data_IF_617252903855
#
_entry.id   IF_617252903855
#
_cell.length_a   1.000
_cell.length_b   1.000
_cell.length_c   1.000
_cell.angle_alpha   90.00
_cell.angle_beta   90.00
_cell.angle_gamma   90.00
#
_symmetry.space_group_name_H-M   'P 1'
#
loop_
_entity.id
_entity.type
_entity.pdbx_description
1 polymer ?
#
# COMPACT_ATOMS: atom_id res chain seq x y z
N UNK A 1 -42.43 -12.29 70.59
CA UNK A 1 -41.73 -11.70 69.77
C UNK A 1 -41.14 -12.52 68.70
N UNK A 2 -41.68 -12.54 67.58
CA UNK A 2 -41.17 -13.48 66.41
C UNK A 2 -40.85 -12.61 65.42
N UNK A 3 -39.23 -12.55 64.70
CA UNK A 3 -38.66 -11.96 63.83
C UNK A 3 -39.14 -12.33 62.33
N UNK A 4 -39.49 -11.76 61.68
CA UNK A 4 -39.62 -12.31 60.07
C UNK A 4 -38.54 -11.63 59.23
N UNK A 5 -38.13 -12.87 59.00
CA UNK A 5 -36.74 -11.92 58.18
C UNK A 5 -37.24 -12.52 56.70
N UNK A 6 -37.41 -11.39 55.73
CA UNK A 6 -37.89 -10.85 54.70
C UNK A 6 -36.59 -11.23 53.51
N UNK A 7 -36.67 -12.41 52.86
CA UNK A 7 -35.61 -12.71 51.89
C UNK A 7 -35.92 -12.35 50.74
N UNK A 8 -35.23 -10.83 50.07
CA UNK A 8 -35.78 -10.08 49.10
C UNK A 8 -34.80 -11.32 48.01
N UNK A 9 -35.22 -11.85 46.87
CA UNK A 9 -34.88 -12.56 45.93
C UNK A 9 -34.70 -11.39 44.72
N UNK A 10 -33.53 -11.31 44.51
CA UNK A 10 -32.78 -10.45 43.33
C UNK A 10 -32.80 -11.33 42.33
N UNK A 11 -34.10 -10.74 41.29
CA UNK A 11 -33.59 -11.45 39.94
C UNK A 11 -32.80 -10.42 39.35
N UNK A 12 -31.37 -11.14 38.63
CA UNK A 12 -30.89 -10.61 37.99
C UNK A 12 -31.19 -10.74 36.32
N UNK A 13 -32.11 -9.76 35.78
CA UNK A 13 -32.12 -9.86 34.50
C UNK A 13 -31.02 -9.98 33.48
N UNK A 14 -30.42 -11.38 33.23
CA UNK A 14 -29.59 -11.34 32.00
C UNK A 14 -30.20 -10.75 30.91
N UNK A 15 -29.93 -9.54 30.30
CA UNK A 15 -30.15 -9.08 28.87
C UNK A 15 -29.39 -10.05 28.31
N UNK A 16 -29.23 -10.63 27.88
CA UNK A 16 -28.83 -11.25 26.39
C UNK A 16 -29.27 -10.56 25.16
N UNK A 17 -28.40 -10.15 25.05
CA UNK A 17 -27.86 -9.06 23.89
C UNK A 17 -27.55 -10.39 22.32
N UNK A 18 -28.36 -11.23 22.14
CA UNK A 18 -28.58 -12.26 20.91
C UNK A 18 -27.59 -11.23 19.94
N UNK A 19 -26.25 -11.38 19.36
CA UNK A 19 -25.85 -10.75 18.39
C UNK A 19 -26.69 -11.29 17.25
N UNK A 20 -27.27 -9.81 16.26
CA UNK A 20 -27.83 -10.01 15.58
C UNK A 20 -27.11 -10.42 14.26
N UNK A 21 -26.34 -11.34 14.01
CA UNK A 21 -25.58 -11.36 12.67
C UNK A 21 -26.79 -10.84 11.39
N UNK A 22 -26.82 -9.90 11.47
CA UNK A 22 -27.05 -9.30 10.34
C UNK A 22 -26.45 -10.15 8.94
N UNK A 23 -27.17 -10.48 8.41
CA UNK A 23 -26.91 -11.26 7.04
C UNK A 23 -27.14 -10.90 5.75
N UNK A 24 -26.00 -9.92 5.37
CA UNK A 24 -26.27 -9.21 4.23
C UNK A 24 -26.34 -10.09 3.15
N UNK A 25 -27.78 -9.76 2.36
CA UNK A 25 -28.14 -10.74 0.82
C UNK A 25 -27.33 -9.84 0.21
N UNK A 26 -26.29 -10.42 -0.52
CA UNK A 26 -25.33 -10.34 -1.86
C UNK A 26 -26.02 -9.58 -2.78
N UNK A 27 -26.27 -8.52 -3.21
CA UNK A 27 -27.01 -8.03 -4.49
C UNK A 27 -26.19 -8.05 -5.45
N UNK A 28 -26.64 -8.52 -6.48
CA UNK A 28 -26.51 -8.49 -7.77
C UNK A 28 -25.28 -7.25 -7.99
N UNK A 29 -26.34 -6.03 -7.60
CA UNK A 29 -25.39 -4.68 -7.62
C UNK A 29 -24.00 -4.52 -7.22
N UNK A 30 -24.10 -5.10 -5.79
CA UNK A 30 -22.53 -5.15 -4.63
C UNK A 30 -21.83 -6.17 -5.75
N UNK A 31 -22.10 -7.15 -5.80
CA UNK A 31 -20.72 -8.18 -6.59
C UNK A 31 -20.06 -7.46 -7.97
N UNK A 32 -21.13 -6.57 -8.64
CA UNK A 32 -20.90 -6.35 -9.74
C UNK A 32 -20.00 -4.82 -9.53
N UNK A 33 -20.15 -4.08 -8.54
CA UNK A 33 -19.64 -2.85 -7.47
C UNK A 33 -18.05 -3.47 -7.59
N UNK A 34 -18.04 -4.23 -6.34
CA UNK A 34 -17.26 -5.17 -5.75
C UNK A 34 -16.06 -5.47 -7.47
N UNK A 35 -16.25 -6.49 -8.57
CA UNK A 35 -15.73 -6.94 -9.28
C UNK A 35 -14.78 -5.91 -10.56
N UNK A 36 -16.17 -5.06 -10.81
CA UNK A 36 -15.48 -3.35 -11.05
C UNK A 36 -13.95 -3.12 -10.41
N UNK A 37 -14.32 -2.79 -9.08
CA UNK A 37 -13.32 -2.42 -7.95
C UNK A 37 -11.69 -3.34 -8.47
N UNK A 38 -12.43 -4.77 -8.82
CA UNK A 38 -10.69 -5.70 -8.70
C UNK A 38 -10.66 -4.94 -9.91
N UNK A 39 -11.01 -4.97 -11.05
CA UNK A 39 -10.54 -4.71 -12.61
C UNK A 39 -9.93 -3.20 -12.83
N UNK A 40 -10.20 -2.29 -11.94
CA UNK A 40 -9.56 -1.58 -11.92
C UNK A 40 -8.95 -1.35 -10.93
N UNK A 41 -8.56 -1.82 -10.09
CA UNK A 41 -6.97 -2.42 -9.55
C UNK A 41 -5.87 -2.86 -10.48
N UNK A 42 -6.68 -3.99 -10.52
CA UNK A 42 -5.78 -4.96 -11.76
C UNK A 42 -4.84 -4.10 -12.15
N UNK A 43 -6.00 -2.95 -13.64
CA UNK A 43 -5.42 -1.48 -14.32
C UNK A 43 -4.37 -0.92 -14.20
N UNK A 44 -4.62 -0.49 -12.63
CA UNK A 44 -3.73 0.45 -11.86
C UNK A 44 -2.82 -0.03 -11.15
N UNK A 45 -2.24 -1.77 -11.42
CA UNK A 45 -0.38 -2.31 -11.08
C UNK A 45 0.01 -2.38 -12.08
N UNK A 46 -0.25 -1.56 -13.01
CA UNK A 46 0.82 -1.61 -14.81
C UNK A 46 2.01 -0.69 -14.15
N UNK A 47 1.92 0.38 -13.44
CA UNK A 47 2.59 1.69 -13.11
C UNK A 47 3.93 0.89 -11.91
N UNK A 48 3.20 -0.20 -11.23
CA UNK A 48 4.27 -0.55 -10.66
C UNK A 48 5.03 -1.81 -11.43
N UNK A 49 4.22 -2.27 -11.73
CA UNK A 49 4.97 -3.57 -12.77
C UNK A 49 6.05 -2.73 -13.91
N UNK A 50 5.98 -1.89 -14.44
CA UNK A 50 6.97 -0.50 -15.02
C UNK A 50 8.40 -0.54 -13.86
N UNK A 51 8.30 -0.63 -12.81
CA UNK A 51 9.58 -0.55 -11.76
C UNK A 51 10.21 -1.59 -12.15
N UNK A 52 11.32 -1.14 -12.54
CA UNK A 52 13.02 -1.90 -12.38
C UNK A 52 13.98 -1.74 -11.77
N UNK A 53 14.31 -0.59 -10.65
CA UNK A 53 14.89 -0.11 -9.80
C UNK A 53 14.27 0.95 -9.23
N UNK A 54 14.92 0.78 -7.94
CA UNK A 54 14.64 1.68 -6.48
C UNK A 54 16.58 1.70 -6.25
N UNK A 55 17.44 2.51 -6.30
CA UNK A 55 18.81 2.37 -5.79
C UNK A 55 18.92 4.19 -5.19
N UNK A 56 19.67 3.57 -3.95
CA UNK A 56 19.68 4.75 -3.02
C UNK A 56 20.80 5.38 -3.47
N UNK A 57 21.15 7.30 -3.35
CA UNK A 57 22.05 7.78 -3.81
C UNK A 57 22.75 7.92 -2.39
N UNK A 58 24.35 8.01 -3.03
CA UNK A 58 25.23 7.30 -1.48
C UNK A 58 26.35 7.76 -2.20
N UNK A 59 26.49 7.75 -3.60
CA UNK A 59 27.97 8.48 -3.66
C UNK A 59 27.81 9.79 -4.37
N UNK A 60 28.92 10.72 -4.70
CA UNK A 60 29.45 11.71 -4.96
C UNK A 60 28.78 12.05 -6.80
N UNK A 61 29.26 10.57 -7.01
CA UNK A 61 28.51 10.63 -8.74
C UNK A 61 27.81 9.08 -8.76
N UNK A 62 26.47 9.20 -8.89
CA UNK A 62 25.66 7.65 -9.38
C UNK A 62 25.46 7.27 -11.04
N UNK A 63 26.11 6.68 -11.75
CA UNK A 63 25.78 6.61 -12.96
C UNK A 63 24.90 5.13 -13.03
N UNK A 64 24.33 4.83 -13.90
CA UNK A 64 23.38 4.53 -14.16
C UNK A 64 23.05 4.06 -15.36
N UNK A 65 23.06 2.61 -16.05
CA UNK A 65 23.03 1.68 -17.10
C UNK A 65 23.13 0.39 -17.38
N UNK A 66 23.30 -0.17 -18.46
CA UNK A 66 23.27 -1.63 -18.52
C UNK A 66 24.65 -2.18 -18.35
N UNK A 67 25.78 -1.22 -18.04
CA UNK A 67 26.96 -1.94 -18.36
C UNK A 67 27.04 -2.16 -16.59
N UNK A 68 27.91 -3.06 -16.72
CA UNK A 68 28.28 -3.41 -14.78
C UNK A 68 29.08 -2.31 -14.23
N UNK A 69 30.03 -1.57 -15.07
CA UNK A 69 30.78 -0.78 -14.73
C UNK A 69 30.19 1.36 -13.89
N UNK A 70 28.21 0.91 -14.35
CA UNK A 70 27.97 1.44 -13.57
C UNK A 70 27.83 1.61 -11.89
N UNK A 71 26.99 2.69 -11.80
CA UNK A 71 27.31 2.25 -9.87
C UNK A 71 25.95 1.65 -9.56
N UNK A 72 24.88 1.92 -10.61
CA UNK A 72 23.61 1.01 -10.67
C UNK A 72 23.45 0.67 -12.15
N UNK A 73 23.20 -0.53 -12.36
CA UNK A 73 22.91 -1.45 -13.44
C UNK A 73 21.70 -1.91 -13.54
N UNK A 74 21.04 -1.48 -14.30
CA UNK A 74 20.02 -2.19 -15.23
C UNK A 74 19.99 -3.21 -16.13
N UNK A 75 19.29 -4.37 -15.70
CA UNK A 75 19.32 -5.23 -16.07
C UNK A 75 18.01 -5.23 -17.33
N UNK A 76 17.67 -4.79 -18.49
CA UNK A 76 16.95 -4.31 -19.38
C UNK A 76 17.43 -4.43 -20.27
N UNK A 77 17.10 -5.33 -21.11
CA UNK A 77 17.36 -5.65 -22.31
C UNK A 77 17.38 -4.91 -23.58
N UNK A 78 18.52 -4.08 -24.70
CA UNK A 78 18.11 -3.46 -25.46
C UNK A 78 18.97 -1.45 -24.87
N UNK A 79 19.24 -2.04 -23.34
CA UNK A 79 19.67 -0.83 -22.87
C UNK A 79 20.88 -0.09 -23.51
N UNK A 80 20.98 1.14 -23.37
CA UNK A 80 22.70 1.10 -23.79
C UNK A 80 23.23 1.51 -22.57
N UNK A 81 24.63 1.29 -22.30
CA UNK A 81 25.78 0.88 -21.82
C UNK A 81 25.54 1.87 -20.37
N UNK A 82 25.49 3.33 -21.05
CA UNK A 82 25.27 4.20 -19.87
C UNK A 82 24.55 4.81 -20.32
N UNK A 83 23.59 5.46 -19.55
CA UNK A 83 22.11 6.42 -19.81
C UNK A 83 22.76 8.21 -19.46
N UNK A 84 23.41 8.03 -18.20
CA UNK A 84 24.54 9.38 -17.53
C UNK A 84 24.33 9.12 -16.08
N UNK A 85 24.69 10.18 -15.35
CA UNK A 85 25.11 9.82 -14.12
C UNK A 85 24.21 11.39 -13.17
N UNK A 86 24.06 10.98 -11.94
CA UNK A 86 23.60 11.61 -11.45
C UNK A 86 24.15 12.37 -10.40
N UNK A 87 24.95 13.11 -10.32
CA UNK A 87 26.02 13.82 -8.91
C UNK A 87 25.04 14.30 -8.02
N UNK A 88 25.81 14.11 -6.90
CA UNK A 88 25.18 14.60 -5.41
C UNK A 88 26.30 15.57 -4.95
N UNK A 89 25.75 17.08 -4.99
CA UNK A 89 27.09 18.04 -4.32
C UNK A 89 26.26 18.39 -2.83
N UNK A 90 26.89 19.45 -1.79
CA UNK A 90 26.23 19.82 -0.65
C UNK A 90 25.13 20.29 -0.82
N UNK A 91 24.67 21.19 -2.06
CA UNK A 91 24.08 22.37 -2.49
C UNK A 91 23.00 21.96 -3.76
N UNK A 92 23.47 20.75 -4.42
CA UNK A 92 22.72 20.57 -5.97
C UNK A 92 22.75 19.49 -6.03
N UNK A 93 21.77 18.44 -6.86
CA UNK A 93 21.52 17.46 -7.13
C UNK A 93 21.50 17.75 -8.72
N UNK A 94 22.11 17.15 -9.86
CA UNK A 94 22.07 17.16 -11.32
C UNK A 94 22.29 15.67 -11.61
N UNK A 95 21.57 16.08 -13.14
CA UNK A 95 21.77 14.43 -13.98
C UNK A 95 22.27 15.12 -15.11
N UNK A 96 23.13 14.23 -15.78
CA UNK A 96 24.57 14.58 -16.81
C UNK A 96 23.91 13.14 -17.74
N UNK A 97 23.72 13.70 -18.92
CA UNK A 97 23.16 12.68 -20.33
C UNK A 97 24.85 12.04 -20.50
N UNK A 98 25.01 11.13 -20.92
CA UNK A 98 25.90 10.67 -21.72
C UNK A 98 26.32 11.38 -23.15
N UNK A 99 27.24 12.17 -23.66
CA UNK A 99 27.42 12.42 -25.03
C UNK A 99 26.55 11.11 -25.95
N UNK A 100 25.89 11.54 -26.91
CA UNK A 100 25.08 11.13 -27.55
C UNK A 100 24.19 10.32 -27.35
N UNK A 101 23.88 10.36 -26.27
CA UNK A 101 22.42 9.15 -25.44
C UNK A 101 21.47 10.63 -25.34
N UNK A 102 20.50 10.45 -26.57
CA UNK A 102 19.45 11.38 -26.25
C UNK A 102 18.33 10.93 -24.82
N UNK A 103 18.02 11.83 -23.97
CA UNK A 103 17.61 12.43 -23.18
C UNK A 103 16.54 13.17 -23.61
N UNK A 104 15.15 13.25 -22.73
CA UNK A 104 14.18 14.60 -23.08
C UNK A 104 13.43 14.45 -21.50
N UNK A 105 12.65 15.67 -20.97
CA UNK A 105 12.33 15.70 -19.94
C UNK A 105 10.30 15.57 -20.52
N UNK A 106 9.28 15.83 -19.29
CA UNK A 106 8.26 15.26 -19.66
C UNK A 106 7.20 16.09 -21.36
N UNK A 107 8.22 17.61 -21.24
CA UNK A 107 7.40 17.98 -22.35
C UNK A 107 8.80 17.87 -24.08
N UNK A 108 9.41 16.92 -24.00
CA UNK A 108 9.91 15.99 -25.36
C UNK A 108 11.50 17.05 -25.38
N UNK A 109 11.60 17.82 -24.48
CA UNK A 109 12.59 19.21 -24.81
C UNK A 109 14.02 17.87 -24.33
N UNK A 110 14.68 18.08 -24.93
CA UNK A 110 16.43 17.42 -24.97
C UNK A 110 17.27 17.70 -23.91
N UNK A 111 17.63 17.22 -23.05
CA UNK A 111 18.33 16.72 -21.95
C UNK A 111 19.67 16.54 -22.19
N UNK A 112 20.77 17.59 -22.02
CA UNK A 112 22.46 17.55 -21.76
C UNK A 112 22.96 17.14 -20.03
N UNK A 113 22.04 18.72 -19.89
CA UNK A 113 22.69 18.76 -18.04
C UNK A 113 21.62 19.09 -17.65
N UNK A 114 20.51 19.00 -16.54
CA UNK A 114 19.80 19.74 -15.66
C UNK A 114 19.95 19.18 -13.98
N UNK A 115 19.73 20.63 -13.54
CA UNK A 115 19.25 20.60 -11.84
C UNK A 115 18.52 20.07 -11.55
N UNK A 116 18.41 18.75 -10.52
CA UNK A 116 16.99 18.47 -10.02
C UNK A 116 16.60 18.69 -9.01
N UNK A 117 15.15 19.58 -8.90
CA UNK A 117 14.37 19.85 -7.81
C UNK A 117 13.89 18.73 -7.33
N UNK A 118 14.24 18.69 -5.97
CA UNK A 118 12.70 17.92 -4.83
C UNK A 118 11.68 18.61 -4.81
N UNK A 119 10.56 18.59 -5.29
CA UNK A 119 9.12 18.97 -4.75
C UNK A 119 8.48 19.01 -3.54
N UNK A 120 7.64 18.95 -3.01
CA UNK A 120 7.17 18.86 -2.07
C UNK A 120 6.35 17.35 -1.80
N UNK A 121 6.08 16.94 -2.31
CA UNK A 121 5.97 15.52 -2.86
C UNK A 121 7.17 14.52 -2.66
N UNK A 122 8.04 15.27 -2.41
CA UNK A 122 9.47 14.18 -2.59
C UNK A 122 10.13 13.85 -3.72
N UNK A 123 9.93 14.48 -4.53
CA UNK A 123 10.23 13.81 -6.21
C UNK A 123 10.96 15.10 -6.98
N UNK A 124 11.88 14.33 -7.95
CA UNK A 124 12.32 15.34 -8.81
C UNK A 124 11.57 15.58 -10.53
N UNK A 125 11.85 16.24 -11.39
CA UNK A 125 11.43 15.69 -12.57
C UNK A 125 11.37 15.10 -12.89
N UNK A 126 11.09 14.39 -14.36
CA UNK A 126 10.84 12.94 -14.52
C UNK A 126 11.51 13.04 -16.26
N UNK A 127 12.44 11.98 -16.33
CA UNK A 127 13.61 12.02 -17.50
C UNK A 127 12.91 10.76 -18.05
N UNK A 128 13.65 10.94 -19.74
CA UNK A 128 13.13 9.58 -20.35
C UNK A 128 14.45 9.31 -21.12
N UNK A 129 14.41 8.44 -21.41
CA UNK A 129 15.18 7.54 -23.17
C UNK A 129 14.16 6.28 -23.34
N UNK A 130 14.41 6.42 -24.76
CA UNK A 130 13.19 5.29 -25.28
C UNK A 130 12.45 5.08 -24.28
N UNK A 131 11.87 4.04 -23.46
CA UNK A 131 11.06 3.22 -22.82
C UNK A 131 11.13 3.39 -21.33
N UNK A 132 12.64 3.79 -21.08
CA UNK A 132 12.79 3.93 -19.84
C UNK A 132 12.54 5.02 -19.24
N UNK A 133 12.20 5.24 -18.26
CA UNK A 133 11.59 6.79 -17.45
C UNK A 133 12.60 6.54 -15.60
N UNK A 134 12.71 7.78 -15.35
CA UNK A 134 13.27 7.84 -13.74
C UNK A 134 13.21 8.79 -13.57
N UNK A 135 13.18 9.35 -12.13
CA UNK A 135 13.05 10.70 -11.45
C UNK A 135 13.91 10.50 -10.02
N UNK A 136 14.39 11.28 -9.20
CA UNK A 136 14.80 10.91 -8.10
C UNK A 136 13.59 11.33 -6.89
N UNK A 137 13.79 10.26 -6.21
CA UNK A 137 12.40 10.86 -5.38
C UNK A 137 12.87 10.61 -3.58
N UNK A 138 12.88 11.47 -2.62
CA UNK A 138 13.08 11.02 -1.25
C UNK A 138 12.29 10.32 -0.06
N UNK A 139 12.51 9.30 0.30
CA UNK A 139 12.12 8.55 1.25
C UNK A 139 12.94 8.69 2.82
N UNK A 140 12.24 8.61 3.84
CA UNK A 140 12.59 8.67 5.43
C UNK A 140 13.98 9.68 4.95
N UNK A 141 14.06 11.27 4.52
CA UNK A 141 15.25 12.00 4.18
C UNK A 141 16.28 11.75 3.45
N UNK A 142 16.65 9.98 2.74
CA UNK A 142 17.59 9.68 1.98
C UNK A 142 16.92 9.91 0.16
N UNK A 143 17.23 10.20 -0.61
CA UNK A 143 17.39 10.27 -1.88
C UNK A 143 17.77 8.64 -2.82
N UNK A 144 16.76 8.49 -3.50
CA UNK A 144 16.97 7.54 -4.39
C UNK A 144 16.24 7.76 -5.80
N UNK A 145 17.17 6.95 -6.66
CA UNK A 145 16.93 7.10 -8.15
C UNK A 145 15.52 5.42 -8.45
N UNK A 146 14.74 5.92 -8.95
CA UNK A 146 13.69 5.27 -9.05
C UNK A 146 13.63 4.77 -10.51
N UNK A 147 13.46 3.91 -11.36
CA UNK A 147 13.27 3.50 -12.62
C UNK A 147 12.05 2.81 -13.15
N UNK A 148 11.47 3.25 -14.61
CA UNK A 148 10.83 2.31 -14.88
C UNK A 148 11.22 1.71 -16.06
N UNK A 149 10.45 1.07 -16.59
CA UNK A 149 10.69 0.53 -18.21
C UNK A 149 9.00 -0.10 -18.32
N UNK A 150 8.95 0.65 -19.59
CA UNK A 150 7.39 0.66 -20.10
C UNK A 150 6.88 -0.66 -21.02
N UNK A 151 7.96 -1.31 -21.22
CA UNK A 151 8.71 -2.56 -21.69
C UNK A 151 9.05 -3.63 -21.08
N UNK A 152 8.98 -3.41 -19.60
CA UNK A 152 9.25 -4.56 -18.06
C UNK A 152 8.24 -6.09 -18.51
N UNK A 153 8.76 -7.02 -18.87
CA UNK A 153 8.03 -8.72 -19.22
C UNK A 153 7.25 -8.80 -18.46
N UNK A 154 7.13 -8.14 -16.93
CA UNK A 154 6.35 -8.48 -15.81
C UNK A 154 5.09 -8.26 -16.37
N UNK A 155 5.07 -6.93 -16.84
CA UNK A 155 3.90 -6.47 -17.59
C UNK A 155 2.63 -7.34 -17.96
N UNK A 156 3.54 -8.23 -19.21
CA UNK A 156 3.08 -9.22 -19.32
C UNK A 156 2.54 -10.64 -19.24
N UNK A 157 3.84 -10.61 -18.32
CA UNK A 157 3.72 -12.10 -17.41
C UNK A 157 2.29 -11.96 -16.25
N UNK A 158 2.17 -11.03 -15.36
CA UNK A 158 1.43 -10.83 -14.19
C UNK A 158 0.14 -10.91 -14.64
N UNK A 159 -0.83 -11.57 -14.13
CA UNK A 159 -2.00 -11.53 -15.00
C UNK A 159 -3.36 -11.98 -13.40
N UNK A 160 -2.46 -11.19 -12.85
CA UNK A 160 -3.38 -10.44 -11.24
C UNK A 160 -3.36 -11.58 -10.28
N UNK A 161 -3.73 -11.20 -8.96
CA UNK A 161 -4.80 -12.27 -8.05
C UNK A 161 -5.24 -12.77 -8.10
N UNK A 162 -5.65 -14.23 -7.68
CA UNK A 162 -7.25 -14.60 -7.06
C UNK A 162 -7.56 -13.93 -6.34
N UNK A 163 -9.16 -13.85 -5.48
CA UNK A 163 -9.54 -13.70 -4.72
C UNK A 163 -10.12 -14.24 -3.66
N UNK A 164 -10.65 -14.42 -2.66
CA UNK A 164 -11.26 -15.38 -2.07
C UNK A 164 -13.08 -15.36 -2.69
N UNK A 165 -13.98 -16.27 -2.36
CA UNK A 165 -14.88 -15.98 -2.84
C UNK A 165 -15.59 -14.85 -1.85
N UNK A 166 -16.74 -14.01 -2.17
CA UNK A 166 -17.67 -13.15 -1.51
C UNK A 166 -17.86 -13.79 -0.26
N UNK A 167 -17.75 -13.01 1.26
CA UNK A 167 -18.03 -13.74 1.91
C UNK A 167 -19.03 -12.81 3.03
N UNK A 168 -20.30 -12.96 3.30
CA UNK A 168 -20.60 -12.08 4.49
C UNK A 168 -19.91 -11.92 5.37
N UNK A 169 -19.60 -12.95 6.01
CA UNK A 169 -19.11 -13.05 7.24
C UNK A 169 -17.89 -12.26 7.92
N UNK A 170 -17.18 -11.44 6.56
CA UNK A 170 -16.28 -10.37 6.37
C UNK A 170 -16.76 -9.16 6.18
N UNK A 171 -18.31 -8.85 6.35
CA UNK A 171 -18.90 -7.07 6.43
C UNK A 171 -19.12 -7.31 7.75
N UNK A 172 -19.12 -5.97 8.24
CA UNK A 172 -18.89 -5.64 9.55
C UNK A 172 -19.78 -4.13 9.56
N UNK A 173 -20.39 -4.05 10.39
CA UNK A 173 -21.08 -2.16 10.94
C UNK A 173 -20.07 -2.24 11.77
N UNK A 174 -19.40 -1.21 11.91
CA UNK A 174 -17.94 -0.83 12.29
C UNK A 174 -17.98 0.47 13.10
N UNK A 175 -18.00 0.60 14.28
CA UNK A 175 -17.62 2.22 14.61
C UNK A 175 -16.48 2.83 14.08
N UNK A 176 -16.45 3.81 13.94
CA UNK A 176 -15.28 5.01 13.18
C UNK A 176 -15.34 5.89 14.54
N UNK A 177 -14.08 6.45 14.74
CA UNK A 177 -14.08 7.78 15.66
C UNK A 177 -12.46 8.14 15.56
N UNK A 178 -12.57 9.73 15.34
CA UNK A 178 -11.24 10.16 14.80
C UNK A 178 -10.71 10.54 16.03
N UNK A 179 -9.12 10.62 15.80
CA UNK A 179 -8.42 11.05 17.32
C UNK A 179 -8.31 12.69 16.95
N UNK A 180 -8.26 12.78 18.53
CA UNK A 180 -8.56 14.53 18.77
C UNK A 180 -7.62 14.93 18.41
N UNK A 181 -6.43 14.15 18.03
CA UNK A 181 -5.07 14.79 17.31
C UNK A 181 -4.53 13.49 16.64
N UNK A 182 -4.47 14.00 15.42
CA UNK A 182 -3.48 12.95 14.37
C UNK A 182 -2.52 12.33 14.82
N UNK A 183 -2.15 10.94 14.86
CA UNK A 183 -0.98 10.19 15.48
C UNK A 183 -0.12 9.97 14.38
N UNK A 184 1.30 10.45 14.29
CA UNK A 184 1.87 10.07 13.33
C UNK A 184 3.47 9.11 13.60
N UNK A 185 3.07 8.10 13.40
CA UNK A 185 4.04 6.73 13.32
C UNK A 185 5.16 6.38 12.12
N UNK A 186 6.33 6.53 12.75
CA UNK A 186 7.12 5.88 11.70
C UNK A 186 6.66 3.71 11.63
N UNK A 187 6.71 3.60 10.29
CA UNK A 187 6.01 2.17 9.85
C UNK A 187 7.27 1.35 9.05
N UNK A 188 7.20 0.48 9.63
CA UNK A 188 8.26 -0.34 8.88
C UNK A 188 8.14 -0.53 7.40
N UNK A 189 8.58 -0.97 6.22
CA UNK A 189 8.18 -1.63 4.90
C UNK A 189 9.19 -2.71 4.74
N UNK A 190 8.88 -3.37 3.34
CA UNK A 190 9.56 -4.49 2.65
C UNK A 190 11.02 -4.15 2.65
N UNK A 191 11.72 -3.02 2.23
CA UNK A 191 13.36 -3.01 1.88
C UNK A 191 13.82 -2.57 2.60
N UNK A 192 12.99 -2.67 4.32
CA UNK A 192 13.79 -1.71 5.30
C UNK A 192 14.00 -0.26 5.62
N UNK A 193 13.29 0.43 4.62
CA UNK A 193 13.06 2.02 4.60
C UNK A 193 11.82 2.42 4.85
N UNK A 194 11.99 2.65 6.68
CA UNK A 194 10.81 3.05 7.30
C UNK A 194 10.36 4.55 6.59
N UNK A 195 8.96 4.42 6.41
CA UNK A 195 8.34 5.71 6.15
C UNK A 195 7.03 6.53 7.57
N UNK A 196 6.92 7.12 7.51
CA UNK A 196 6.31 8.11 8.27
C UNK A 196 4.88 8.10 7.57
N UNK A 197 3.61 8.07 8.33
CA UNK A 197 2.04 7.57 8.11
C UNK A 197 1.64 8.31 9.44
N UNK A 198 0.67 8.95 8.74
CA UNK A 198 -0.80 9.46 9.55
C UNK A 198 -1.57 8.72 10.04
N UNK A 199 -2.30 8.26 11.13
CA UNK A 199 -3.37 7.96 11.53
C UNK A 199 -4.49 8.84 12.17
N UNK A 200 -5.52 9.19 11.69
CA UNK A 200 -6.92 10.23 11.35
C UNK A 200 -7.95 9.20 12.83
N UNK A 201 -8.09 8.57 12.78
CA UNK A 201 -8.49 7.84 13.65
C UNK A 201 -8.67 5.94 13.66
N UNK A 202 -9.84 5.43 14.17
CA UNK A 202 -9.89 3.95 14.71
C UNK A 202 -11.10 3.62 14.37
N UNK A 203 -11.28 2.31 13.73
CA UNK A 203 -12.81 1.73 13.76
C UNK A 203 -12.59 0.46 14.54
N UNK A 204 -13.46 0.53 15.33
CA UNK A 204 -13.77 -0.80 15.96
C UNK A 204 -14.84 -1.65 15.41
N UNK A 205 -14.87 -3.17 15.61
CA UNK A 205 -16.10 -4.04 15.11
C UNK A 205 -15.80 -5.20 16.10
N UNK A 206 -16.87 -6.01 15.87
CA UNK A 206 -16.96 -7.51 16.68
C UNK A 206 -16.96 -8.51 15.82
N UNK A 207 -16.27 -9.31 16.28
CA UNK A 207 -16.41 -10.44 15.07
C UNK A 207 -16.35 -12.28 16.45
N UNK A 208 -17.15 -12.88 16.42
CA UNK A 208 -17.27 -14.18 17.16
C UNK A 208 -17.28 -13.53 18.84
N UNK A 209 -17.99 -12.44 18.55
CA UNK A 209 -18.33 -11.86 20.52
C UNK A 209 -16.61 -11.38 21.02
N UNK A 210 -15.39 -11.37 20.29
CA UNK A 210 -14.03 -10.48 20.22
C UNK A 210 -14.38 -9.05 19.63
N UNK A 211 -13.86 -7.98 20.63
CA UNK A 211 -13.93 -6.79 19.77
C UNK A 211 -12.33 -6.62 19.24
N UNK A 212 -12.48 -5.96 18.28
CA UNK A 212 -11.08 -5.66 17.53
C UNK A 212 -10.80 -4.18 17.08
N UNK A 213 -9.84 -3.59 16.93
CA UNK A 213 -9.68 -2.42 16.36
C UNK A 213 -8.75 -2.48 15.40
N UNK A 214 -8.79 -1.41 13.97
CA UNK A 214 -8.05 -1.11 13.11
C UNK A 214 -8.24 0.78 13.12
N UNK A 215 -6.21 0.66 13.36
CA UNK A 215 -6.03 2.58 13.06
C UNK A 215 -6.03 2.41 11.34
N UNK A 216 -6.62 3.43 10.95
CA UNK A 216 -7.25 4.29 9.65
C UNK A 216 -6.47 5.09 9.59
N UNK A 217 -5.15 5.75 8.42
CA UNK A 217 -4.47 6.68 8.10
C UNK A 217 -5.08 7.39 7.31
N UNK A 218 -4.88 8.25 6.95
CA UNK A 218 -5.13 9.62 6.09
C UNK A 218 -5.61 9.32 4.44
N UNK A 219 -7.33 9.61 4.38
CA UNK A 219 -7.87 9.26 3.26
C UNK A 219 -8.33 7.66 3.27
N UNK A 220 -8.78 7.54 4.82
CA UNK A 220 -9.56 6.11 5.08
C UNK A 220 -8.50 4.85 4.41
N UNK A 221 -7.31 5.39 4.12
CA UNK A 221 -6.35 4.38 4.24
C UNK A 221 -6.13 3.35 5.54
N UNK A 222 -6.29 1.78 5.43
CA UNK A 222 -6.35 0.54 6.44
C UNK A 222 -5.58 -0.37 5.84
N UNK A 223 -4.31 -0.59 6.37
CA UNK A 223 -3.35 -1.75 6.52
C UNK A 223 -3.60 -2.97 7.57
N UNK A 224 -3.89 -3.95 6.96
CA UNK A 224 -4.26 -5.29 7.96
C UNK A 224 -3.72 -6.18 7.63
N UNK A 225 -3.08 -6.98 8.84
CA UNK A 225 -2.21 -8.35 8.98
C UNK A 225 -3.33 -9.20 9.48
N UNK A 226 -2.85 -10.67 9.30
CA UNK A 226 -3.95 -11.63 10.00
C UNK A 226 -3.39 -13.16 9.85
N UNK A 227 -4.15 -14.21 10.24
CA UNK A 227 -3.61 -15.14 10.56
C UNK A 227 -3.28 -16.13 9.17
N UNK A 228 -3.68 -15.44 8.37
CA UNK A 228 -3.94 -16.16 6.88
C UNK A 228 -2.54 -15.14 5.69
N UNK A 229 -1.62 -14.19 6.61
CA UNK A 229 -0.31 -13.46 6.26
C UNK A 229 0.66 -14.48 5.90
N UNK A 230 1.35 -14.55 4.99
CA UNK A 230 2.50 -15.41 4.50
C UNK A 230 1.84 -16.80 4.50
N UNK A 231 0.66 -17.45 4.40
CA UNK A 231 0.45 -18.50 3.79
C UNK A 231 -0.32 -18.28 2.90
N UNK A 232 -1.54 -18.44 2.49
CA UNK A 232 -2.34 -17.83 1.74
C UNK A 232 -2.90 -16.50 1.07
N UNK A 233 -2.25 -15.22 1.86
CA UNK A 233 -2.20 -14.23 1.72
C UNK A 233 -1.12 -13.61 1.75
N UNK A 234 -0.50 -12.53 1.37
CA UNK A 234 0.57 -11.86 1.03
C UNK A 234 1.46 -11.59 2.55
N UNK A 235 2.89 -12.28 2.86
CA UNK A 235 2.76 -11.77 4.28
C UNK A 235 3.49 -10.48 4.71
N UNK A 236 3.38 -9.43 3.72
CA UNK A 236 3.64 -7.81 4.43
C UNK A 236 1.91 -7.22 4.59
N UNK A 237 1.16 -8.30 4.42
CA UNK A 237 -0.43 -7.77 4.85
C UNK A 237 -1.14 -7.32 3.28
N UNK A 238 -1.78 -6.84 4.29
CA UNK A 238 -3.34 -6.55 2.93
C UNK A 238 -3.49 -4.76 3.16
N UNK A 239 -4.11 -4.31 1.96
CA UNK A 239 -4.71 -2.63 1.64
C UNK A 239 -6.12 -2.54 1.86
N UNK A 240 -6.77 -2.10 1.86
CA UNK A 240 -7.93 -1.57 1.70
C UNK A 240 -8.30 0.13 2.09
N UNK A 241 -9.35 0.50 1.44
CA UNK A 241 -9.60 2.17 1.87
C UNK A 241 -11.65 1.86 2.49
N UNK A 242 -11.84 2.73 3.28
CA UNK A 242 -12.73 3.31 3.79
C UNK A 242 -13.77 4.09 3.17
N UNK A 243 -14.71 4.43 3.00
CA UNK A 243 -15.35 5.85 2.75
C UNK A 243 -15.39 6.15 4.85
N UNK A 244 -14.67 7.73 4.80
CA UNK A 244 -14.89 8.06 5.98
C UNK A 244 -15.99 9.10 6.09
N UNK A 245 -16.75 8.67 7.24
CA UNK A 245 -17.87 9.25 7.97
C UNK A 245 -17.37 11.04 7.98
N UNK A 246 -18.14 11.64 7.71
CA UNK A 246 -18.02 13.22 8.29
C UNK A 246 -17.93 13.82 9.70
N UNK A 247 -18.19 12.79 10.84
CA UNK A 247 -18.11 12.74 12.01
C UNK A 247 -17.67 11.54 12.85
N UNK A 248 -17.58 11.38 13.99
CA UNK A 248 -17.64 9.83 14.61
C UNK A 248 -18.78 9.31 14.45
N UNK A 249 -19.19 7.56 14.18
CA UNK A 249 -19.94 7.46 13.45
C UNK A 249 -19.95 5.55 13.22
N UNK A 250 -20.95 5.32 12.77
CA UNK A 250 -21.07 4.18 12.17
C UNK A 250 -20.32 3.70 10.37
N UNK A 251 -19.84 2.86 9.98
CA UNK A 251 -19.67 3.08 8.37
C UNK A 251 -19.32 1.11 8.53
N UNK A 252 -19.77 0.72 6.81
CA UNK A 252 -19.69 -0.49 6.97
C UNK A 252 -17.68 -1.08 6.70
N UNK A 253 -17.23 -2.16 7.18
CA UNK A 253 -15.70 -2.31 7.01
C UNK A 253 -15.81 -3.56 6.73
N UNK A 254 -16.00 -3.28 5.04
CA UNK A 254 -15.66 -4.76 3.67
C UNK A 254 -14.36 -5.47 3.27
N UNK A 255 -14.33 -6.13 4.22
CA UNK A 255 -12.64 -7.06 4.13
C UNK A 255 -12.87 -7.71 2.26
N UNK A 256 -13.89 -8.39 1.78
CA UNK A 256 -13.99 -8.51 0.62
C UNK A 256 -12.97 -7.58 -0.57
N UNK A 257 -12.92 -5.99 -0.42
CA UNK A 257 -12.26 -5.22 -0.87
C UNK A 257 -10.81 -5.06 -0.03
N UNK A 258 -10.00 -5.77 0.45
CA UNK A 258 -8.77 -6.18 1.00
C UNK A 258 -8.07 -6.70 -0.60
N UNK A 259 -6.54 -5.80 -0.84
CA UNK A 259 -5.80 -6.30 -1.86
C UNK A 259 -4.61 -6.05 -1.25
N UNK A 260 -3.79 -7.06 -2.31
CA UNK A 260 -2.59 -7.13 -2.06
C UNK A 260 -1.68 -5.84 -2.55
N UNK A 261 -0.58 -5.56 -1.73
CA UNK A 261 0.37 -4.27 -2.10
C UNK A 261 0.71 -4.30 -2.93
N UNK A 262 1.78 -3.36 -3.70
CA UNK A 262 1.91 -3.51 -4.61
C UNK A 262 3.42 -4.25 -5.32
N UNK A 263 4.40 -4.04 -3.33
CA UNK A 263 5.22 -5.40 -2.78
C UNK A 263 4.71 -6.87 -3.17
N UNK A 264 3.86 -7.23 -3.38
CA UNK A 264 3.36 -7.98 -3.77
C UNK A 264 3.93 -8.49 -5.22
N UNK A 265 3.76 -8.13 -5.78
CA UNK A 265 4.44 -8.12 -7.23
C UNK A 265 5.45 -7.18 -8.12
N UNK A 266 5.79 -6.27 -7.24
CA UNK A 266 7.23 -5.46 -7.65
C UNK A 266 8.13 -5.42 -6.18
N UNK A 267 9.50 -5.63 -6.76
CA UNK A 267 10.32 -5.85 -5.96
C UNK A 267 10.93 -4.55 -5.46
N UNK A 268 10.75 -3.23 -6.52
CA UNK A 268 11.13 -1.45 -6.10
C UNK A 268 10.28 -1.38 -4.94
N UNK A 269 9.09 -1.53 -4.98
CA UNK A 269 8.20 -0.57 -3.66
C UNK A 269 8.31 -0.78 -2.15
N UNK A 270 8.52 0.61 -1.92
CA UNK A 270 8.12 0.75 -0.30
C UNK A 270 6.66 0.19 0.64
N UNK A 271 6.32 -0.40 0.24
CA UNK A 271 4.98 -0.76 0.89
C UNK A 271 5.19 -0.43 2.54
N UNK A 272 4.53 -0.32 3.30
CA UNK A 272 4.32 -0.05 4.94
C UNK A 272 3.69 -1.64 5.12
N UNK A 273 4.32 -1.86 6.22
CA UNK A 273 3.66 -3.33 7.19
C UNK A 273 2.37 -2.53 7.54
N UNK A 274 1.26 -3.19 8.14
CA UNK A 274 0.34 -2.90 8.69
C UNK A 274 0.87 -3.13 10.23
N UNK A 275 0.96 -1.67 10.93
CA UNK A 275 1.11 -1.90 12.34
C UNK A 275 0.61 -2.65 13.04
N UNK A 276 1.25 -2.83 14.72
CA UNK A 276 0.98 -3.69 15.58
C UNK A 276 -0.35 -3.83 16.00
N UNK A 277 -1.28 -2.77 15.79
CA UNK A 277 -2.64 -3.08 16.33
C UNK A 277 -3.75 -3.13 15.05
N UNK A 278 -2.99 -3.17 14.18
CA UNK A 278 -3.40 -3.76 12.92
C UNK A 278 -3.36 -5.08 12.24
N UNK A 279 -3.08 -5.81 13.67
CA UNK A 279 -3.08 -7.09 13.17
C UNK A 279 -4.35 -8.14 13.63
N UNK A 280 -4.67 -8.59 13.13
CA UNK A 280 -5.93 -9.61 13.15
C UNK A 280 -5.73 -10.79 13.73
N UNK A 281 -6.12 -11.07 14.81
CA UNK A 281 -5.57 -12.51 15.52
C UNK A 281 -6.95 -13.96 14.96
N UNK A 282 -7.20 -13.43 13.94
CA UNK A 282 -7.83 -14.73 12.99
C UNK A 282 -7.52 -14.79 11.83
N UNK A 283 -8.23 -15.62 11.25
CA UNK A 283 -8.15 -16.31 9.75
C UNK A 283 -8.63 -15.31 8.73
N UNK A 284 -8.35 -13.86 8.37
CA UNK A 284 -9.51 -13.41 7.41
C UNK A 284 -9.57 -13.43 5.87
N UNK A 285 -10.08 -14.85 5.71
CA UNK A 285 -10.65 -15.27 4.00
C UNK A 285 -11.68 -14.36 3.39
N UNK A 286 -11.31 -13.25 3.57
CA UNK A 286 -11.62 -12.27 2.70
C UNK A 286 -10.62 -11.61 1.38
N UNK A 287 -11.12 -11.20 0.44
CA UNK A 287 -10.43 -9.91 -0.49
C UNK A 287 -8.93 -11.33 -1.49
N UNK A 288 -8.17 -10.19 -1.55
CA UNK A 288 -7.13 -11.01 -2.45
C UNK A 288 -6.57 -12.34 -1.72
N UNK A 289 -6.36 -12.88 -2.58
CA UNK A 289 -4.78 -14.07 -2.38
C UNK A 289 -3.56 -14.05 -2.65
N UNK A 290 -2.76 -14.62 -2.36
CA UNK A 290 -1.70 -14.59 -2.88
C UNK A 290 -1.00 -15.22 -4.21
N UNK A 291 -1.90 -16.08 -4.33
CA UNK A 291 -2.09 -17.38 -5.75
C UNK A 291 -2.33 -16.57 -6.44
N UNK A 292 -1.58 -16.32 -7.79
CA UNK A 292 -1.34 -15.38 -9.21
C UNK A 292 -2.76 -16.30 -9.79
N UNK A 293 -3.21 -15.47 -10.69
CA UNK A 293 -4.74 -16.03 -11.65
C UNK A 293 -3.55 -16.47 -12.78
N UNK A 294 -4.23 -17.68 -13.47
CA UNK A 294 -2.90 -18.77 -14.53
C UNK A 294 -3.08 -17.95 -15.90
#
# INVERSE_FOLDING_TARGET
>A
MKKHILIGCFLTLFLNCKEVNKQYHLEDSYVKALNENRKIRAKNRVKYLELTGLFKLDSTTNSFGKAASNQFVLSIKNLVPRIGSIDLSKNELRFNAVKDIKVTNTFGEEIQTIALHIDANGNSAQLFHKQIKWQVITRSGELYLRVWDSKNPAIQAFKGFKSYEINNEFIFDAEFSYFETKRIETVESKLGIPDVTDFIGQLQFRYKGKAFSLDVGSGGFVMVGDLTSGETTYGGGRYMYIELPKTNGSVTLDFNYLYNPPCAYSEFTTCLYPPRQNQLDFRLKAGERLEETL
#
